data_IF_799131720245
#
_entry.id   IF_799131720245
#
_cell.length_a   1.000
_cell.length_b   1.000
_cell.length_c   1.000
_cell.angle_alpha   90.00
_cell.angle_beta   90.00
_cell.angle_gamma   90.00
#
_symmetry.space_group_name_H-M   'P 1'
#
loop_
_entity.id
_entity.type
_entity.pdbx_description
1 polymer ?
#
# COMPACT_ATOMS: atom_id res chain seq x y z
N UNK A 1 0.15 -23.06 42.02
CA UNK A 1 -0.76 -21.15 41.72
C UNK A 1 -0.89 -20.85 40.44
N UNK A 2 -1.87 -20.63 39.72
CA UNK A 2 -2.10 -21.05 38.27
C UNK A 2 -1.49 -20.03 37.43
N UNK A 3 -1.03 -20.56 36.13
CA UNK A 3 -1.55 -20.72 34.92
C UNK A 3 -1.18 -19.44 34.14
N UNK A 4 -1.44 -19.66 32.53
CA UNK A 4 -0.93 -18.96 31.82
C UNK A 4 0.21 -18.74 30.71
N UNK A 5 1.21 -19.88 30.91
CA UNK A 5 2.12 -19.47 29.60
C UNK A 5 1.19 -20.52 28.68
N UNK A 6 1.15 -19.37 27.00
CA UNK A 6 0.52 -20.04 25.77
C UNK A 6 -0.86 -19.32 25.44
N UNK A 7 -0.45 -18.10 24.53
CA UNK A 7 -1.21 -17.57 23.38
C UNK A 7 -0.80 -18.45 22.88
N UNK A 8 -1.82 -19.61 22.38
CA UNK A 8 -1.65 -20.45 21.68
C UNK A 8 -3.22 -20.45 20.82
N UNK A 9 -3.38 -19.46 20.00
CA UNK A 9 -4.84 -19.23 18.94
C UNK A 9 -4.48 -20.69 18.19
N UNK A 10 -5.12 -21.86 18.55
CA UNK A 10 -5.27 -22.79 17.63
C UNK A 10 -6.87 -22.25 16.52
N UNK A 11 -6.08 -21.19 15.74
CA UNK A 11 -7.46 -20.52 14.60
C UNK A 11 -6.65 -21.67 13.52
N UNK A 12 -7.98 -22.49 13.70
CA UNK A 12 -8.02 -23.61 12.44
C UNK A 12 -7.28 -23.32 11.28
N UNK A 13 -6.62 -24.29 11.01
CA UNK A 13 -5.73 -24.61 9.94
C UNK A 13 -6.13 -24.18 8.35
N UNK A 14 -7.28 -24.42 8.12
CA UNK A 14 -8.12 -24.24 6.84
C UNK A 14 -8.21 -22.38 7.01
N UNK A 15 -8.92 -22.16 8.07
CA UNK A 15 -9.19 -20.98 8.08
C UNK A 15 -8.49 -19.78 8.21
N UNK A 16 -6.68 -19.87 8.34
CA UNK A 16 -5.73 -19.45 8.42
C UNK A 16 -5.26 -19.18 6.77
N UNK A 17 -5.62 -19.66 6.20
CA UNK A 17 -5.28 -19.78 5.07
C UNK A 17 -6.16 -18.78 4.49
N UNK A 18 -7.38 -19.05 4.32
CA UNK A 18 -8.41 -18.08 3.58
C UNK A 18 -8.27 -16.65 4.29
N UNK A 19 -7.66 -16.32 5.46
CA UNK A 19 -7.26 -15.04 6.21
C UNK A 19 -6.08 -14.20 5.78
N UNK A 20 -5.41 -15.41 5.11
CA UNK A 20 -3.95 -14.64 4.94
C UNK A 20 -3.99 -14.46 3.39
N UNK A 21 -4.85 -15.12 2.88
CA UNK A 21 -5.28 -15.44 1.08
C UNK A 21 -5.86 -13.53 1.14
N UNK A 22 -7.28 -13.49 1.37
CA UNK A 22 -7.65 -12.03 1.57
C UNK A 22 -6.55 -10.76 2.47
N UNK A 23 -5.94 -10.98 3.27
CA UNK A 23 -5.06 -10.33 4.03
C UNK A 23 -4.02 -9.77 2.57
N UNK A 24 -3.56 -10.55 2.20
CA UNK A 24 -2.26 -10.47 1.04
C UNK A 24 -3.17 -9.96 -0.27
N UNK A 25 -4.39 -9.81 -0.89
CA UNK A 25 -5.30 -9.12 -1.77
C UNK A 25 -4.85 -7.95 -1.24
N UNK A 26 -5.41 -7.88 -0.25
CA UNK A 26 -6.43 -6.72 0.96
C UNK A 26 -5.06 -5.45 0.43
N UNK A 27 -3.88 -6.31 1.22
CA UNK A 27 -2.64 -4.98 1.46
C UNK A 27 -2.28 -4.70 -0.19
N UNK A 28 -2.03 -6.08 -1.24
CA UNK A 28 -1.79 -5.00 -2.44
C UNK A 28 -2.92 -4.20 -2.90
N UNK A 29 -4.03 -4.52 -2.56
CA UNK A 29 -4.94 -3.36 -3.31
C UNK A 29 -5.16 -1.94 -2.76
N UNK A 30 -5.08 -1.78 -1.14
CA UNK A 30 -4.51 -0.64 -0.57
C UNK A 30 -3.56 -0.38 -1.06
N UNK A 31 -2.11 -0.35 -1.38
CA UNK A 31 -1.07 -0.29 -1.97
C UNK A 31 -1.32 0.35 -3.88
N UNK A 32 -1.98 -0.28 -4.37
CA UNK A 32 -2.81 0.00 -5.57
C UNK A 32 -3.94 1.24 -5.83
N UNK A 33 -4.51 0.94 -4.60
CA UNK A 33 -5.77 2.00 -4.10
C UNK A 33 -4.54 3.61 -4.22
N UNK A 34 -3.63 3.51 -3.23
CA UNK A 34 -2.86 4.72 -2.78
C UNK A 34 -2.05 5.36 -4.29
N UNK A 35 -1.65 4.46 -4.65
CA UNK A 35 -0.94 4.51 -6.28
C UNK A 35 -2.01 5.35 -7.11
N UNK A 36 -2.99 4.73 -7.15
CA UNK A 36 -3.87 5.54 -8.37
C UNK A 36 -4.34 7.39 -7.06
N UNK A 37 -4.80 7.08 -6.35
CA UNK A 37 -5.31 8.28 -5.43
C UNK A 37 -4.18 9.42 -5.80
N UNK A 38 -3.03 9.10 -5.75
CA UNK A 38 -1.98 10.15 -5.63
C UNK A 38 -1.37 10.29 -7.26
N UNK A 39 -1.65 9.42 -7.94
CA UNK A 39 -1.83 9.35 -9.12
C UNK A 39 -2.61 10.71 -9.88
N UNK A 40 -3.66 9.84 -9.32
CA UNK A 40 -5.25 11.10 -9.96
C UNK A 40 -5.00 13.07 -9.50
N UNK A 41 -4.71 12.83 -7.70
CA UNK A 41 -3.95 14.03 -7.38
C UNK A 41 -3.04 14.80 -7.99
N UNK A 42 -1.94 13.98 -8.02
CA UNK A 42 -0.80 14.91 -9.03
C UNK A 42 -1.22 15.20 -10.59
N UNK A 43 -1.93 14.17 -11.32
CA UNK A 43 -2.30 14.72 -12.52
C UNK A 43 -3.38 15.70 -12.88
N UNK A 44 -4.29 15.86 -11.56
CA UNK A 44 -5.02 17.03 -11.60
C UNK A 44 -4.76 18.27 -11.33
N UNK A 45 -3.21 17.96 -10.59
CA UNK A 45 -2.44 19.92 -10.30
C UNK A 45 -1.77 19.89 -12.10
N UNK A 46 -1.99 21.32 -12.30
CA UNK A 46 -1.10 22.20 -13.53
C UNK A 46 -0.40 22.53 -13.40
N UNK A 47 0.78 22.82 -14.43
CA UNK A 47 2.00 22.56 -14.75
C UNK A 47 2.53 23.33 -14.01
N UNK A 48 2.34 24.40 -13.46
CA UNK A 48 3.08 25.50 -12.51
C UNK A 48 2.95 24.99 -10.73
N UNK A 49 2.23 24.32 -10.38
CA UNK A 49 2.02 23.63 -9.12
C UNK A 49 3.01 22.49 -9.48
N UNK A 50 3.36 21.67 -10.65
CA UNK A 50 4.36 20.34 -10.89
C UNK A 50 5.35 21.37 -10.63
N UNK A 51 5.89 22.10 -11.51
CA UNK A 51 7.00 22.85 -11.63
C UNK A 51 7.35 23.54 -10.30
N UNK A 52 6.95 23.77 -9.69
CA UNK A 52 7.09 24.51 -7.95
C UNK A 52 7.52 23.47 -7.29
N UNK A 53 6.64 22.12 -7.31
CA UNK A 53 7.26 21.47 -6.62
C UNK A 53 8.73 20.42 -6.94
N UNK A 54 9.40 21.09 -8.71
CA UNK A 54 10.05 20.51 -9.20
C UNK A 54 10.21 19.25 -9.76
N UNK A 55 9.11 18.87 -10.44
CA UNK A 55 8.29 17.88 -10.81
C UNK A 55 7.66 18.31 -11.76
N UNK A 56 7.86 17.00 -12.55
CA UNK A 56 7.38 16.99 -14.45
C UNK A 56 6.39 15.78 -14.51
N UNK A 57 5.50 16.26 -15.68
CA UNK A 57 4.42 15.16 -15.91
C UNK A 57 4.84 13.87 -16.07
N UNK A 58 6.08 13.43 -16.67
CA UNK A 58 6.78 12.12 -16.61
C UNK A 58 7.11 11.72 -15.40
N UNK A 59 7.18 12.69 -14.56
CA UNK A 59 7.54 11.70 -13.48
C UNK A 59 6.60 11.62 -11.94
N UNK A 60 5.00 11.90 -12.62
CA UNK A 60 4.24 11.58 -11.63
C UNK A 60 3.81 10.35 -11.59
N UNK A 61 3.98 9.55 -12.50
CA UNK A 61 4.19 8.05 -12.70
C UNK A 61 5.33 7.34 -11.27
N UNK A 62 6.35 7.55 -11.70
CA UNK A 62 7.54 7.28 -10.95
C UNK A 62 7.21 8.00 -9.40
N UNK A 63 6.93 9.34 -9.08
CA UNK A 63 6.85 9.34 -7.77
C UNK A 63 5.51 8.28 -7.41
N UNK A 64 4.45 8.39 -7.73
CA UNK A 64 3.15 7.62 -7.45
C UNK A 64 3.66 6.27 -6.91
N UNK A 65 4.13 5.77 -8.03
CA UNK A 65 5.17 4.12 -7.96
C UNK A 65 5.72 4.05 -6.44
N UNK A 66 6.86 5.03 -6.29
CA UNK A 66 7.54 5.16 -5.11
C UNK A 66 6.90 5.31 -3.92
N UNK A 67 6.03 6.12 -3.91
CA UNK A 67 4.96 6.32 -2.54
C UNK A 67 4.61 5.38 -2.24
N UNK A 68 3.91 4.52 -3.12
CA UNK A 68 2.62 3.27 -2.77
C UNK A 68 3.46 1.72 -2.46
N UNK A 69 4.72 1.84 -3.40
CA UNK A 69 5.40 0.48 -2.93
C UNK A 69 6.81 0.35 -2.62
N UNK A 70 6.95 1.73 -2.17
CA UNK A 70 8.32 2.31 -2.43
C UNK A 70 9.60 2.42 -2.82
N UNK A 71 10.98 2.56 -2.96
CA UNK A 71 12.10 2.80 -3.95
C UNK A 71 12.26 1.70 -4.16
N UNK A 72 12.79 0.95 -5.68
CA UNK A 72 13.06 -0.18 -6.22
C UNK A 72 14.41 -0.03 -5.40
N UNK A 73 15.12 -0.97 -5.02
CA UNK A 73 16.57 -1.18 -4.34
C UNK A 73 17.28 -1.24 -5.69
#
# INVERSE_FOLDING_TARGET
MAMATGYQGQANEGQTLLVRLFAQIGERYARYAAYRKCLDELSSMNNRELSDLGLRRSLIRTVAYQQAYGQPA
#
